data_IF_897755790566
#
_entry.id   IF_897755790566
#
_cell.length_a   1.000
_cell.length_b   1.000
_cell.length_c   1.000
_cell.angle_alpha   90.00
_cell.angle_beta   90.00
_cell.angle_gamma   90.00
#
_symmetry.space_group_name_H-M   'P 1'
#
loop_
_entity.id
_entity.type
_entity.pdbx_description
1 polymer ?
#
# COMPACT_ATOMS: atom_id res chain seq x y z
N UNK A 1 -3.33 -0.06 23.72
CA UNK A 1 -3.03 0.95 22.94
C UNK A 1 -2.51 0.27 21.30
N UNK A 2 -2.91 0.49 20.65
CA UNK A 2 -1.81 -0.84 19.26
C UNK A 2 -0.64 -0.32 19.15
N UNK A 3 0.33 -1.26 18.73
CA UNK A 3 1.56 -1.20 18.24
C UNK A 3 2.22 -0.81 16.80
N UNK A 4 3.26 -0.67 16.56
CA UNK A 4 3.02 -0.07 15.28
C UNK A 4 2.84 -0.97 14.01
N UNK A 5 3.35 -2.28 15.04
CA UNK A 5 3.09 -3.98 14.17
C UNK A 5 1.34 -4.35 13.76
N UNK A 6 0.61 -4.47 15.08
CA UNK A 6 -0.28 -4.16 15.33
C UNK A 6 -1.30 -3.29 14.06
N UNK A 7 -1.14 -2.34 14.32
CA UNK A 7 -1.65 -1.37 12.79
C UNK A 7 -1.30 -1.23 11.62
N UNK A 8 -0.24 -2.04 11.14
CA UNK A 8 -0.08 -2.19 9.94
C UNK A 8 -1.02 -3.74 9.77
N UNK A 9 -0.44 -4.72 10.40
CA UNK A 9 -1.45 -5.61 10.27
C UNK A 9 -3.00 -5.77 9.93
N UNK A 10 -3.51 -4.55 11.28
CA UNK A 10 -4.68 -4.45 11.04
C UNK A 10 -4.67 -3.64 9.37
N UNK A 11 -4.69 -2.81 9.20
CA UNK A 11 -4.24 -2.00 7.55
C UNK A 11 -4.16 -3.04 6.88
N UNK A 12 -3.46 -3.99 6.51
CA UNK A 12 -3.23 -5.06 5.59
C UNK A 12 -4.65 -5.88 5.58
N UNK A 13 -5.45 -5.93 6.78
CA UNK A 13 -6.61 -7.11 6.89
C UNK A 13 -7.98 -5.88 6.22
N UNK A 14 -7.64 -4.81 6.60
CA UNK A 14 -8.44 -3.85 5.70
C UNK A 14 -8.42 -3.76 4.44
N UNK A 15 -6.94 -3.70 4.17
CA UNK A 15 -6.81 -3.59 2.36
C UNK A 15 -7.78 -5.22 1.77
N UNK A 16 -7.52 -6.17 2.08
CA UNK A 16 -8.00 -7.17 1.79
C UNK A 16 -9.72 -7.29 1.50
N UNK A 17 -10.23 -7.20 2.94
CA UNK A 17 -11.32 -7.75 3.45
C UNK A 17 -12.44 -6.16 3.29
N UNK A 18 -12.12 -5.00 3.35
CA UNK A 18 -12.98 -4.23 2.78
C UNK A 18 -12.71 -3.18 1.49
N UNK A 19 -11.56 -3.15 1.01
CA UNK A 19 -10.59 -2.71 -0.10
C UNK A 19 -10.70 -3.43 -1.43
N UNK A 20 -10.94 -4.80 -1.35
CA UNK A 20 -10.66 -5.81 -2.30
C UNK A 20 -9.14 -5.97 -2.86
N UNK A 21 -8.06 -5.85 -2.17
CA UNK A 21 -6.52 -5.78 -2.78
C UNK A 21 -5.83 -7.27 -2.12
N UNK A 22 -6.38 -8.23 -2.82
CA UNK A 22 -6.23 -9.47 -2.27
C UNK A 22 -5.35 -9.63 -2.85
N UNK A 23 -4.28 -11.45 -2.68
CA UNK A 23 -3.07 -11.55 -3.11
C UNK A 23 -3.19 -11.74 -4.42
N UNK A 24 -4.78 -12.36 -5.07
CA UNK A 24 -4.78 -12.79 -6.42
C UNK A 24 -4.74 -11.22 -7.44
N UNK A 25 -5.34 -10.41 -6.92
CA UNK A 25 -5.15 -9.14 -7.75
C UNK A 25 -3.61 -8.42 -7.81
N UNK A 26 -3.06 -8.86 -7.00
CA UNK A 26 -1.89 -8.13 -6.53
C UNK A 26 -0.83 -8.80 -7.56
N UNK A 27 -0.62 -10.47 -7.45
CA UNK A 27 -0.10 -11.49 -8.57
C UNK A 27 -0.47 -10.64 -10.00
N UNK A 28 -1.65 -10.58 -10.24
CA UNK A 28 -2.10 -9.99 -11.53
C UNK A 28 -1.71 -8.85 -11.95
N UNK A 29 -1.99 -8.22 -11.10
CA UNK A 29 -1.41 -5.92 -11.46
C UNK A 29 -0.34 -5.56 -10.73
N UNK A 30 0.28 -6.15 -10.12
CA UNK A 30 1.44 -5.61 -9.52
C UNK A 30 2.97 -6.72 -9.59
N UNK A 31 2.90 -7.22 -10.62
CA UNK A 31 4.22 -7.59 -11.24
C UNK A 31 5.36 -6.84 -11.63
N UNK A 32 5.26 -5.71 -11.67
CA UNK A 32 6.62 -4.39 -11.83
C UNK A 32 6.71 -3.80 -10.56
N UNK A 33 6.77 -4.08 -9.16
CA UNK A 33 7.32 -3.78 -7.88
C UNK A 33 5.92 -2.50 -7.99
N UNK A 34 5.16 -2.63 -8.09
CA UNK A 34 4.21 -1.48 -7.95
C UNK A 34 3.88 -1.31 -6.41
N UNK A 35 3.60 -2.23 -5.74
CA UNK A 35 3.07 -1.97 -4.16
C UNK A 35 4.75 -1.52 -3.11
N UNK A 36 5.77 -2.02 -3.40
CA UNK A 36 6.56 -1.58 -3.04
C UNK A 36 7.25 0.24 -3.75
N UNK A 37 7.20 0.69 -4.85
CA UNK A 37 6.55 1.92 -5.12
C UNK A 37 6.20 2.35 -4.69
N UNK A 38 4.90 2.55 -4.18
CA UNK A 38 3.89 2.98 -4.10
C UNK A 38 4.12 3.08 -2.33
N UNK A 39 4.29 2.33 -1.42
CA UNK A 39 5.05 2.36 -0.18
C UNK A 39 6.11 3.21 -0.08
N UNK A 40 7.24 3.12 -1.13
CA UNK A 40 8.68 4.18 -1.06
C UNK A 40 7.74 5.74 -1.37
N UNK A 41 6.85 5.98 -2.30
CA UNK A 41 6.62 7.43 -2.66
C UNK A 41 5.51 7.86 -1.80
N UNK A 42 4.92 7.05 -0.76
CA UNK A 42 4.10 7.59 -0.08
C UNK A 42 4.42 8.11 1.72
N UNK A 43 6.01 7.72 1.84
CA UNK A 43 7.12 7.91 2.63
C UNK A 43 7.62 9.50 2.24
N UNK A 44 7.59 9.84 1.07
CA UNK A 44 8.17 11.03 0.43
C UNK A 44 7.65 12.29 1.17
N UNK A 45 8.42 13.52 1.02
CA UNK A 45 8.03 15.16 1.95
C UNK A 45 6.65 15.00 1.44
N UNK A 46 6.38 15.76 -0.14
CA UNK A 46 4.93 15.37 -0.68
C UNK A 46 4.89 14.21 -1.09
N UNK A 47 4.16 13.60 -1.17
CA UNK A 47 3.72 12.33 -2.16
C UNK A 47 2.76 12.35 -2.96
N UNK A 48 2.15 13.90 -3.19
CA UNK A 48 1.60 14.15 -4.09
C UNK A 48 2.12 14.35 -5.38
N UNK A 49 3.45 15.12 -5.31
CA UNK A 49 4.41 15.47 -6.68
C UNK A 49 4.82 14.35 -7.03
N UNK A 50 5.08 13.29 -6.61
CA UNK A 50 5.69 11.54 -7.06
C UNK A 50 5.15 10.92 -7.88
N UNK A 51 4.17 11.29 -8.09
CA UNK A 51 3.31 10.69 -9.22
C UNK A 51 2.61 9.14 -8.37
N UNK A 52 1.83 8.49 -9.20
CA UNK A 52 1.02 7.16 -8.68
C UNK A 52 1.87 5.90 -9.17
N UNK A 53 1.84 4.82 -8.82
CA UNK A 53 2.44 3.64 -9.28
C UNK A 53 1.21 3.52 -10.67
N UNK A 54 2.30 2.18 -11.48
CA UNK A 54 1.88 2.53 -12.83
C UNK A 54 0.36 1.69 -12.52
N UNK A 55 -0.73 2.13 -14.23
CA UNK A 55 -1.78 1.24 -14.07
C UNK A 55 -2.93 1.78 -12.63
N UNK A 56 -2.32 1.94 -11.19
CA UNK A 56 -3.05 2.29 -10.25
C UNK A 56 -3.99 3.48 -10.64
N UNK A 57 -5.01 3.36 -9.95
CA UNK A 57 -6.51 4.34 -10.01
C UNK A 57 -5.87 5.80 -9.31
N UNK A 58 -6.02 6.96 -10.27
CA UNK A 58 -5.79 8.10 -9.54
C UNK A 58 -6.52 8.63 -8.46
N UNK A 59 -7.67 8.42 -8.38
CA UNK A 59 -8.44 9.00 -7.28
C UNK A 59 -8.68 8.20 -5.83
N UNK A 60 -8.16 6.71 -5.90
CA UNK A 60 -7.35 6.06 -5.09
C UNK A 60 -6.09 6.69 -4.38
N UNK A 61 -5.01 6.92 -5.26
CA UNK A 61 -4.29 7.44 -4.91
C UNK A 61 -3.81 8.51 -4.33
N UNK A 62 -4.65 9.64 -4.76
CA UNK A 62 -4.77 10.84 -4.23
C UNK A 62 -5.48 11.05 -2.88
N UNK A 63 -6.29 9.52 -2.47
CA UNK A 63 -7.04 9.60 -1.08
C UNK A 63 -6.16 9.11 -0.36
N UNK A 64 -4.86 7.91 -0.68
CA UNK A 64 -3.20 7.58 -0.25
C UNK A 64 -2.69 8.62 0.33
N UNK A 65 -2.08 9.69 -0.60
CA UNK A 65 -0.95 10.81 -0.60
C UNK A 65 -2.02 11.92 -0.05
N UNK A 66 -3.29 12.15 0.07
CA UNK A 66 -3.68 12.73 0.93
C UNK A 66 -3.77 12.52 3.37
N UNK A 67 -3.39 11.66 3.23
CA UNK A 67 -3.77 10.92 4.52
C UNK A 67 -2.19 11.91 5.59
N UNK A 68 -2.60 11.60 6.98
CA UNK A 68 -1.77 12.43 7.81
C UNK A 68 -0.16 11.45 7.67
N UNK A 69 1.01 11.91 7.93
CA UNK A 69 2.24 11.08 8.22
C UNK A 69 2.07 9.34 8.51
N UNK A 70 1.47 10.07 9.64
CA UNK A 70 1.17 8.43 10.51
C UNK A 70 0.45 7.30 10.16
N UNK A 71 -0.75 7.76 9.21
CA UNK A 71 -1.52 6.65 8.60
C UNK A 71 -0.83 6.53 7.13
N UNK A 72 0.21 7.58 6.53
CA UNK A 72 0.64 6.73 5.39
C UNK A 72 1.75 5.94 5.96
N UNK A 73 2.88 5.95 6.61
CA UNK A 73 3.37 5.09 7.38
C UNK A 73 2.69 3.48 7.55
N UNK A 74 1.90 3.36 8.48
CA UNK A 74 1.09 2.30 8.17
C UNK A 74 0.65 1.69 6.70
N UNK A 75 -0.18 2.82 5.94
CA UNK A 75 -0.03 1.88 4.67
C UNK A 75 0.99 1.56 3.78
N UNK A 76 2.17 2.34 3.93
CA UNK A 76 3.05 2.00 3.30
C UNK A 76 3.53 0.52 3.99
N UNK A 77 3.58 0.45 5.57
CA UNK A 77 4.01 -1.03 5.97
C UNK A 77 3.16 -2.16 5.25
N UNK A 78 2.04 -1.83 5.46
CA UNK A 78 0.70 -2.88 4.93
C UNK A 78 1.05 -3.30 3.45
N UNK A 79 1.50 -1.97 2.02
CA UNK A 79 1.52 -2.51 0.91
C UNK A 79 3.13 -3.13 0.87
N UNK A 80 3.99 -3.46 1.80
CA UNK A 80 5.64 -4.03 2.03
C UNK A 80 4.99 -5.68 2.59
N UNK A 81 4.32 -5.43 3.01
CA UNK A 81 3.51 -6.59 3.11
C UNK A 81 3.05 -7.59 2.38
N UNK A 82 2.20 -6.53 1.97
CA UNK A 82 1.57 -7.34 0.31
C UNK A 82 2.38 -7.80 -0.86
N UNK A 83 3.32 -6.94 -1.03
CA UNK A 83 4.37 -7.11 -1.54
C UNK A 83 5.36 -8.81 -0.92
N UNK A 84 5.49 -8.72 -0.14
CA UNK A 84 5.96 -10.07 0.16
C UNK A 84 5.06 -11.12 0.33
N UNK A 85 3.57 -10.80 0.68
CA UNK A 85 2.72 -11.70 -0.13
C UNK A 85 2.61 -12.32 -1.19
N UNK A 86 2.77 -11.47 -2.35
CA UNK A 86 3.03 -11.69 -3.20
C UNK A 86 4.21 -12.54 -3.63
N UNK A 87 5.07 -12.35 -3.62
CA UNK A 87 6.09 -12.68 -3.42
C UNK A 87 6.74 -14.39 -2.84
N UNK A 88 5.91 -14.65 -2.36
CA UNK A 88 5.65 -15.63 -1.22
C UNK A 88 4.51 -17.10 -2.20
N UNK A 89 3.58 -16.47 -2.92
CA UNK A 89 2.82 -16.70 -3.61
C UNK A 89 2.62 -16.68 -5.35
N UNK A 90 3.96 -16.42 -5.74
CA UNK A 90 4.57 -16.48 -6.73
C UNK A 90 4.99 -18.07 -7.65
#
# INVERSE_FOLDING_TARGET
MKSGIELIADERRQQIEVHARTIELDLKYNSEKQLSVAAKRLLEFDPRETGRPLYWDRDIWNKLTGKDYKKRLIIAGALIAAEIDRLQNF
#
